data_IF_622319371115
#
_entry.id   IF_622319371115
#
_cell.length_a   1.000
_cell.length_b   1.000
_cell.length_c   1.000
_cell.angle_alpha   90.00
_cell.angle_beta   90.00
_cell.angle_gamma   90.00
#
_symmetry.space_group_name_H-M   'P 1'
#
loop_
_entity.id
_entity.type
_entity.pdbx_description
1 polymer ?
#
# COMPACT_ATOMS: atom_id res chain seq x y z
N UNK A 1 -27.60 -10.25 0.08
CA UNK A 1 -26.80 -8.99 0.81
C UNK A 1 -25.80 -8.77 -0.37
N UNK A 2 -26.45 -7.20 -0.49
CA UNK A 2 -26.03 -6.51 -1.82
C UNK A 2 -24.67 -5.54 -0.97
N UNK A 3 -23.48 -6.62 -1.86
CA UNK A 3 -22.17 -5.58 -2.21
C UNK A 3 -22.38 -4.27 -2.86
N UNK A 4 -22.16 -3.09 -2.23
CA UNK A 4 -22.21 -2.19 -2.87
C UNK A 4 -21.25 -1.60 -4.04
N UNK A 5 -21.82 -1.17 -5.32
CA UNK A 5 -20.05 -0.88 -6.59
C UNK A 5 -19.36 0.26 -5.56
N UNK A 6 -19.65 1.07 -5.14
CA UNK A 6 -18.59 1.99 -4.06
C UNK A 6 -17.63 1.60 -3.27
N UNK A 7 -17.67 -0.03 -3.14
CA UNK A 7 -17.28 -0.68 -1.91
C UNK A 7 -16.07 -1.27 -2.90
N UNK A 8 -16.46 -1.53 -4.08
CA UNK A 8 -15.59 -2.11 -4.86
C UNK A 8 -14.28 -0.91 -5.65
N UNK A 9 -14.74 0.25 -5.56
CA UNK A 9 -13.94 1.42 -6.03
C UNK A 9 -13.34 1.70 -4.73
N UNK A 10 -13.30 1.65 -3.56
CA UNK A 10 -12.58 2.29 -2.35
C UNK A 10 -11.35 1.21 -2.25
N UNK A 11 -11.04 0.56 -2.66
CA UNK A 11 -10.28 -0.94 -2.15
C UNK A 11 -8.50 -0.34 -2.79
N UNK A 12 -8.66 0.86 -4.07
CA UNK A 12 -7.25 0.93 -4.55
C UNK A 12 -6.82 2.28 -4.44
N UNK A 13 -7.42 3.08 -3.58
CA UNK A 13 -6.84 4.35 -3.06
C UNK A 13 -5.61 4.76 -2.51
N UNK A 14 -5.57 4.28 -1.09
CA UNK A 14 -4.97 4.55 -0.65
C UNK A 14 -3.39 3.91 -0.62
N UNK A 15 -2.96 2.58 -1.28
CA UNK A 15 -1.73 2.43 -2.19
C UNK A 15 -1.73 3.00 -3.34
N UNK A 16 -2.38 3.17 -4.29
CA UNK A 16 -2.04 3.47 -5.50
C UNK A 16 -1.51 5.31 -4.94
N UNK A 17 -2.22 6.01 -4.19
CA UNK A 17 -2.22 7.21 -3.53
C UNK A 17 -0.47 7.53 -3.33
N UNK A 18 -0.33 6.12 -2.43
CA UNK A 18 1.36 6.00 -1.85
C UNK A 18 2.30 5.74 -2.92
N UNK A 19 2.06 4.86 -4.07
CA UNK A 19 2.62 4.65 -5.11
C UNK A 19 2.87 5.79 -6.35
N UNK A 20 1.81 6.82 -6.34
CA UNK A 20 2.23 8.25 -7.45
C UNK A 20 2.67 9.53 -6.45
N UNK A 21 2.54 9.31 -4.82
CA UNK A 21 3.85 10.33 -4.19
C UNK A 21 4.84 9.55 -4.05
N UNK A 22 5.35 8.39 -4.15
CA UNK A 22 6.70 8.01 -4.63
C UNK A 22 7.64 8.35 -5.99
N UNK A 23 6.36 7.90 -7.05
CA UNK A 23 6.55 8.24 -8.21
C UNK A 23 7.57 9.59 -8.29
N UNK A 24 6.42 10.41 -8.01
CA UNK A 24 6.45 11.98 -7.98
C UNK A 24 8.29 12.47 -7.33
N UNK A 25 8.41 11.86 -5.86
CA UNK A 25 9.06 12.13 -5.16
C UNK A 25 10.95 11.55 -5.72
N UNK A 26 10.26 10.44 -6.56
CA UNK A 26 11.91 9.66 -6.84
C UNK A 26 12.42 10.73 -8.16
N UNK A 27 10.89 10.60 -9.21
CA UNK A 27 11.57 11.53 -10.22
C UNK A 27 12.21 12.87 -9.95
N UNK A 28 11.76 13.49 -8.94
CA UNK A 28 11.71 14.85 -8.81
C UNK A 28 13.24 15.00 -7.98
N UNK A 29 13.89 14.38 -6.80
CA UNK A 29 14.53 14.40 -6.27
C UNK A 29 15.84 13.39 -6.33
N UNK A 30 15.79 12.09 -6.83
CA UNK A 30 17.11 11.04 -7.42
C UNK A 30 16.71 10.90 -8.44
N UNK A 31 16.11 11.49 -9.61
CA UNK A 31 16.51 10.98 -11.17
C UNK A 31 15.97 10.11 -11.31
N UNK A 32 16.20 9.41 -12.31
CA UNK A 32 16.32 8.01 -13.49
C UNK A 32 16.63 6.83 -12.96
N UNK A 33 17.40 7.07 -11.98
CA UNK A 33 18.04 6.13 -11.41
C UNK A 33 17.62 4.52 -10.79
N UNK A 34 18.45 3.29 -10.64
CA UNK A 34 18.40 1.58 -10.51
C UNK A 34 17.05 1.60 -9.16
N UNK A 35 16.35 0.59 -9.13
CA UNK A 35 15.90 -0.30 -8.30
C UNK A 35 16.24 0.35 -6.75
N UNK A 36 15.38 1.35 -6.00
CA UNK A 36 15.46 1.76 -4.47
C UNK A 36 15.19 0.28 -3.58
N UNK A 37 16.26 0.11 -2.58
CA UNK A 37 15.74 -0.75 -1.58
C UNK A 37 14.82 0.26 -0.39
N UNK A 38 13.37 0.01 -0.83
CA UNK A 38 12.43 0.84 0.31
C UNK A 38 11.76 0.43 1.62
N UNK A 39 12.67 1.01 3.15
CA UNK A 39 11.55 0.97 3.84
C UNK A 39 10.49 1.40 4.55
N UNK A 40 9.58 0.01 4.93
CA UNK A 40 8.17 0.61 4.79
C UNK A 40 7.27 0.23 6.01
N UNK A 41 7.54 1.97 6.72
CA UNK A 41 7.20 2.09 8.09
C UNK A 41 5.95 1.95 8.00
N UNK A 42 4.91 1.13 8.31
CA UNK A 42 3.22 0.59 8.29
C UNK A 42 3.10 0.66 9.87
N UNK A 43 2.62 1.75 10.77
CA UNK A 43 2.54 2.17 11.82
C UNK A 43 0.71 1.33 12.32
N UNK A 44 0.36 0.31 12.21
CA UNK A 44 -0.78 -0.02 12.30
C UNK A 44 -0.51 -1.82 12.42
N UNK A 45 -1.41 -2.40 13.42
CA UNK A 45 -1.02 -3.38 14.04
C UNK A 45 -1.14 -4.70 13.05
N UNK A 46 0.45 -5.29 12.69
CA UNK A 46 0.41 -6.35 11.75
C UNK A 46 1.22 -7.30 12.15
N UNK A 47 0.38 -8.61 11.68
CA UNK A 47 1.01 -9.89 11.73
C UNK A 47 2.42 -10.03 10.71
N UNK A 48 3.61 -9.82 11.27
CA UNK A 48 4.94 -10.29 10.91
C UNK A 48 5.26 -11.67 10.09
N UNK A 49 5.01 -11.95 9.15
CA UNK A 49 5.32 -13.11 8.74
C UNK A 49 6.71 -13.54 7.83
N UNK A 50 7.18 -12.45 7.54
CA UNK A 50 8.80 -12.35 7.03
C UNK A 50 9.12 -10.92 7.24
N UNK A 51 10.67 -10.88 6.65
CA UNK A 51 11.21 -9.69 6.36
C UNK A 51 10.41 -8.66 5.60
N UNK A 52 9.78 -8.99 4.68
CA UNK A 52 8.82 -8.55 3.70
C UNK A 52 7.94 -8.76 3.28
N UNK A 53 7.02 -9.33 4.70
CA UNK A 53 5.26 -9.58 4.51
C UNK A 53 5.01 -9.36 6.09
N UNK A 54 3.88 -8.71 5.52
CA UNK A 54 3.39 -8.23 6.69
C UNK A 54 1.24 -7.75 6.74
N UNK A 55 0.89 -8.25 7.74
CA UNK A 55 -0.11 -9.01 7.17
C UNK A 55 -1.55 -7.91 8.06
N UNK A 56 -1.83 -6.80 7.68
CA UNK A 56 -2.69 -6.02 8.00
C UNK A 56 -3.90 -6.70 9.36
N UNK A 57 -3.98 -6.51 10.62
CA UNK A 57 -4.57 -7.59 11.68
C UNK A 57 -6.01 -6.90 11.66
N UNK A 58 -5.82 -5.29 11.65
CA UNK A 58 -6.94 -4.71 11.81
C UNK A 58 -6.76 -2.99 11.45
N UNK A 59 -7.41 -2.34 11.04
CA UNK A 59 -6.82 -0.60 11.02
C UNK A 59 -7.43 0.08 12.74
N UNK A 60 -6.71 1.21 13.04
CA UNK A 60 -6.77 1.76 13.92
C UNK A 60 -6.17 3.47 13.73
N UNK A 61 -7.07 4.39 14.88
CA UNK A 61 -6.63 5.84 14.53
C UNK A 61 -7.42 6.40 13.51
N UNK A 62 -9.02 5.70 13.37
CA UNK A 62 -9.97 6.40 12.30
C UNK A 62 -9.66 6.06 10.94
N UNK A 63 -8.52 5.38 10.37
CA UNK A 63 -8.39 4.91 9.28
C UNK A 63 -9.40 3.93 8.93
N UNK A 64 -10.04 3.82 7.65
CA UNK A 64 -10.59 2.47 6.95
C UNK A 64 -10.35 2.11 5.89
N UNK A 65 -9.34 1.65 5.26
CA UNK A 65 -9.20 1.40 4.37
C UNK A 65 -10.13 -0.48 3.30
N UNK A 66 -10.64 -0.55 3.16
CA UNK A 66 -11.58 -1.52 2.10
C UNK A 66 -10.73 -2.14 1.97
N UNK A 67 -10.44 -4.02 2.32
CA UNK A 67 -10.16 -4.88 1.86
C UNK A 67 -8.35 -4.84 1.82
N UNK A 68 -7.94 -4.50 2.87
CA UNK A 68 -6.38 -4.63 3.27
C UNK A 68 -6.58 -5.51 4.62
N UNK A 69 -7.57 -5.30 5.53
CA UNK A 69 -7.24 -5.89 6.31
C UNK A 69 -7.26 -7.42 6.21
N UNK A 70 -6.48 -8.27 6.65
CA UNK A 70 -5.98 -9.62 6.41
C UNK A 70 -5.68 -9.76 5.31
N UNK A 71 -4.69 -8.70 4.58
CA UNK A 71 -3.82 -8.71 3.39
C UNK A 71 -2.65 -8.40 3.64
N UNK A 72 -1.46 -8.84 3.48
CA UNK A 72 -0.22 -8.54 2.72
C UNK A 72 0.09 -6.83 2.89
N UNK A 73 0.25 -6.06 3.82
CA UNK A 73 0.38 -4.55 3.05
C UNK A 73 1.61 -4.25 2.14
N UNK A 74 2.43 -5.19 2.19
CA UNK A 74 3.97 -5.14 1.58
C UNK A 74 3.78 -5.50 -0.13
N UNK A 75 2.74 -6.38 -0.28
CA UNK A 75 1.96 -7.26 -1.52
C UNK A 75 1.39 -5.94 -1.94
N UNK A 76 0.69 -5.37 -1.43
CA UNK A 76 -0.40 -4.00 -1.78
C UNK A 76 0.50 -2.77 -2.29
N UNK A 77 1.58 -2.74 -1.78
CA UNK A 77 2.19 -1.57 -1.85
C UNK A 77 3.29 -1.94 -3.00
N UNK A 78 3.44 -3.35 -3.40
CA UNK A 78 4.47 -3.44 -4.32
C UNK A 78 3.39 -3.41 -5.62
N UNK A 79 2.71 -4.02 -5.61
CA UNK A 79 1.14 -4.40 -6.72
C UNK A 79 1.02 -2.76 -7.48
N UNK A 80 0.75 -1.76 -6.33
CA UNK A 80 0.53 -0.27 -6.61
C UNK A 80 1.92 0.01 -7.26
N UNK A 81 3.22 -0.05 -6.85
CA UNK A 81 4.10 0.67 -7.60
C UNK A 81 4.45 -0.26 -8.90
N UNK A 82 4.29 -1.29 -8.77
CA UNK A 82 4.49 -1.69 -10.09
C UNK A 82 3.24 -1.15 -11.61
N UNK A 83 2.24 -0.65 -11.15
CA UNK A 83 1.51 -0.08 -12.65
C UNK A 83 2.08 1.14 -12.90
N UNK A 84 2.96 1.70 -12.14
CA UNK A 84 3.46 2.80 -12.73
C UNK A 84 5.22 2.92 -12.93
N UNK A 85 5.36 1.59 -13.64
CA UNK A 85 6.91 1.46 -14.09
C UNK A 85 6.57 1.35 -15.11
#
# INVERSE_FOLDING_TARGET
>A
MRTNTQDLLRRWHLFDHIAQCLAVFTKEQLGEKKKLSLGFTFSFPCRIEGLTKGVLIHWSKGFKASGVEGKDVVELLKKACKKRQ
#
